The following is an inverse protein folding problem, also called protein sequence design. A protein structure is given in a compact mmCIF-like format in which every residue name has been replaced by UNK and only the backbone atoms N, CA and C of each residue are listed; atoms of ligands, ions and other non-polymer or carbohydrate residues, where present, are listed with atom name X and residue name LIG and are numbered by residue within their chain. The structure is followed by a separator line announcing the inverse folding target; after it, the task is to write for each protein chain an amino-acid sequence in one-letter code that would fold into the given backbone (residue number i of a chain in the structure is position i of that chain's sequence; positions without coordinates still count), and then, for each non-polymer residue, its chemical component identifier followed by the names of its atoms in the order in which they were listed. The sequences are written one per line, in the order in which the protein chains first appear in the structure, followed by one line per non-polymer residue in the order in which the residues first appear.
data_IF_318376948997
#
_entry.id   IF_318376948997
#
_cell.length_a   1.000
_cell.length_b   1.000
_cell.length_c   1.000
_cell.angle_alpha   90.00
_cell.angle_beta   90.00
_cell.angle_gamma   90.00
#
_symmetry.space_group_name_H-M   'P 1'
#
loop_
_entity.id
_entity.type
_entity.pdbx_description
1 polymer ?
#
# COMPACT_ATOMS: atom_id res chain seq x y z
N UNK A 1 21.54 -7.63 64.25
CA UNK A 1 21.84 -9.03 64.72
C UNK A 1 20.29 -9.32 63.80
N UNK A 2 20.93 -10.27 63.01
CA UNK A 2 19.60 -10.83 61.96
C UNK A 2 19.05 -12.15 62.19
N UNK A 3 17.64 -11.98 63.19
CA UNK A 3 17.02 -13.36 62.99
C UNK A 3 16.13 -13.57 61.95
N UNK A 4 16.51 -14.28 60.85
CA UNK A 4 16.27 -14.49 59.70
C UNK A 4 14.77 -15.18 59.67
N UNK A 5 13.57 -14.17 59.51
CA UNK A 5 12.01 -14.50 59.51
C UNK A 5 11.86 -15.14 58.35
N UNK A 6 11.06 -16.39 58.49
CA UNK A 6 10.36 -17.38 57.76
C UNK A 6 9.97 -16.78 56.68
N UNK A 7 10.02 -16.51 55.78
CA UNK A 7 9.01 -16.15 54.30
C UNK A 7 8.48 -17.29 54.03
N UNK A 8 7.18 -17.42 54.31
CA UNK A 8 6.24 -18.54 53.59
C UNK A 8 6.61 -18.24 51.49
N UNK A 9 7.24 -18.94 50.83
CA UNK A 9 7.17 -19.10 49.25
C UNK A 9 5.36 -19.05 49.30
N UNK A 10 5.07 -17.88 48.78
CA UNK A 10 3.56 -17.79 48.33
C UNK A 10 3.09 -19.08 47.42
N UNK A 11 2.47 -20.31 47.46
CA UNK A 11 2.57 -21.17 46.69
C UNK A 11 1.44 -20.34 45.79
N UNK A 12 1.74 -19.33 45.32
CA UNK A 12 0.87 -19.12 43.65
C UNK A 12 1.31 -19.92 42.24
N UNK A 13 0.69 -21.42 42.23
CA UNK A 13 0.28 -21.40 41.21
C UNK A 13 0.61 -20.94 39.80
N UNK A 14 1.30 -21.13 38.80
CA UNK A 14 1.52 -20.57 37.59
C UNK A 14 -0.15 -20.00 37.19
N UNK A 15 0.23 -19.00 36.91
CA UNK A 15 -1.29 -18.19 36.70
C UNK A 15 -2.05 -18.95 35.15
N UNK A 16 -3.04 -19.44 35.51
CA UNK A 16 -3.73 -20.50 34.42
C UNK A 16 -4.37 -19.33 32.78
N UNK A 17 -4.32 -18.16 33.40
CA UNK A 17 -4.17 -17.61 31.52
C UNK A 17 -2.86 -16.76 31.27
N UNK A 18 -1.64 -17.30 31.65
CA UNK A 18 -0.73 -16.89 30.91
C UNK A 18 -0.43 -17.55 29.86
N UNK A 19 0.20 -16.80 28.82
CA UNK A 19 0.58 -17.52 27.57
C UNK A 19 2.02 -17.38 27.64
N UNK A 20 2.46 -18.33 26.89
CA UNK A 20 4.23 -18.20 26.62
C UNK A 20 4.43 -18.88 25.19
N UNK A 21 5.26 -17.90 24.67
CA UNK A 21 4.99 -18.19 22.95
C UNK A 21 6.97 -18.64 22.66
N UNK A 22 7.24 -19.27 22.37
CA UNK A 22 8.53 -20.02 21.34
C UNK A 22 8.96 -20.90 20.57
N UNK A 23 9.76 -20.65 19.58
CA UNK A 23 10.20 -21.59 18.43
C UNK A 23 10.95 -22.59 19.39
N UNK A 24 11.97 -22.09 20.09
CA UNK A 24 12.97 -22.95 20.83
C UNK A 24 12.77 -24.52 21.40
N UNK A 25 13.15 -25.67 21.69
CA UNK A 25 12.64 -26.53 22.37
C UNK A 25 13.76 -26.25 23.93
N UNK A 26 14.76 -25.42 23.67
CA UNK A 26 15.14 -25.20 25.17
C UNK A 26 14.62 -23.78 26.08
N UNK A 27 13.20 -23.39 25.77
CA UNK A 27 12.15 -23.17 26.08
C UNK A 27 11.24 -23.57 27.15
N UNK A 28 11.44 -24.96 26.69
CA UNK A 28 10.47 -26.26 27.05
C UNK A 28 10.08 -26.23 28.69
N UNK A 29 11.02 -26.02 30.10
CA UNK A 29 10.78 -25.49 30.93
C UNK A 29 9.48 -24.43 31.10
N UNK A 30 9.80 -22.97 30.50
CA UNK A 30 8.63 -22.07 30.48
C UNK A 30 7.43 -22.33 30.00
N UNK A 31 7.17 -23.14 28.99
CA UNK A 31 5.98 -24.25 28.44
C UNK A 31 5.31 -24.32 29.22
N UNK A 32 6.18 -25.62 30.04
CA UNK A 32 5.37 -26.69 31.07
C UNK A 32 4.80 -25.59 32.12
N UNK A 33 5.78 -24.45 33.02
CA UNK A 33 4.51 -23.85 33.66
C UNK A 33 3.24 -22.68 33.40
N UNK A 34 3.60 -22.68 32.04
CA UNK A 34 2.40 -21.58 31.72
C UNK A 34 1.09 -22.27 31.43
N UNK A 35 -0.13 -21.54 31.67
CA UNK A 35 -1.04 -22.07 31.63
C UNK A 35 -1.63 -22.49 30.15
N UNK A 36 -1.07 -21.76 29.17
CA UNK A 36 -1.57 -21.72 27.98
C UNK A 36 -0.13 -21.62 26.97
N UNK A 37 0.84 -22.60 26.38
CA UNK A 37 1.80 -22.40 25.46
C UNK A 37 1.28 -22.73 24.69
N UNK A 38 2.01 -21.58 24.01
CA UNK A 38 1.68 -21.71 22.12
C UNK A 38 3.13 -21.67 21.42
N UNK A 39 3.89 -22.49 21.36
CA UNK A 39 4.35 -22.96 20.54
C UNK A 39 4.30 -22.21 19.20
N UNK A 40 5.42 -21.60 18.49
CA UNK A 40 5.31 -21.11 17.41
C UNK A 40 6.46 -20.87 16.84
N UNK A 41 6.20 -21.80 15.45
CA UNK A 41 7.23 -21.98 14.39
C UNK A 41 8.40 -23.03 15.20
N UNK A 42 7.54 -24.12 16.29
CA UNK A 42 8.65 -25.09 16.81
C UNK A 42 9.29 -25.74 15.82
N UNK A 43 10.90 -25.70 16.56
CA UNK A 43 11.89 -26.42 15.95
C UNK A 43 11.24 -28.16 15.93
N UNK A 44 11.60 -28.88 15.35
CA UNK A 44 11.66 -30.34 14.65
C UNK A 44 11.19 -30.95 15.97
N UNK A 45 12.20 -30.78 17.07
CA UNK A 45 11.87 -31.46 18.67
C UNK A 45 10.81 -30.94 19.17
N UNK A 46 10.43 -29.30 19.48
CA UNK A 46 9.34 -29.07 20.14
C UNK A 46 8.29 -29.22 19.22
N UNK A 47 7.85 -29.54 18.26
CA UNK A 47 7.24 -29.50 17.14
C UNK A 47 6.48 -30.89 17.74
N UNK A 48 7.48 -32.14 17.95
CA UNK A 48 6.87 -33.56 18.41
C UNK A 48 6.60 -33.74 19.74
N UNK A 49 7.17 -32.79 20.99
CA UNK A 49 6.82 -32.47 21.95
C UNK A 49 5.20 -31.58 22.41
N UNK A 50 5.11 -30.67 21.51
CA UNK A 50 3.38 -29.97 21.33
C UNK A 50 2.55 -30.79 20.60
N UNK A 51 2.69 -31.85 20.10
CA UNK A 51 1.59 -32.84 19.73
C UNK A 51 0.93 -33.93 20.58
N UNK A 52 2.67 -34.69 21.13
CA UNK A 52 2.36 -35.43 22.15
C UNK A 52 1.44 -34.67 23.63
N UNK A 53 1.88 -33.43 23.51
CA UNK A 53 0.83 -32.59 25.01
C UNK A 53 -0.37 -31.96 24.42
N UNK A 54 -0.76 -32.32 23.11
CA UNK A 54 -1.61 -30.97 22.76
C UNK A 54 -1.57 -29.74 22.60
N UNK A 55 -0.81 -29.47 23.00
CA UNK A 55 -0.68 -27.96 22.24
C UNK A 55 -0.63 -26.88 21.35
N UNK A 56 -1.20 -26.00 21.08
CA UNK A 56 -1.73 -25.18 20.05
C UNK A 56 -0.17 -24.83 19.51
N UNK A 57 -0.15 -25.21 18.49
CA UNK A 57 0.99 -25.32 17.45
C UNK A 57 0.66 -23.90 16.75
N UNK A 58 1.52 -23.01 16.35
CA UNK A 58 0.96 -21.76 15.78
C UNK A 58 2.63 -21.86 14.44
N UNK A 59 2.13 -22.22 13.12
CA UNK A 59 3.30 -22.45 12.42
C UNK A 59 3.31 -20.51 11.40
N UNK A 60 3.84 -19.92 11.43
CA UNK A 60 4.03 -18.61 10.69
C UNK A 60 4.93 -18.89 9.53
N UNK A 61 4.33 -19.44 8.20
CA UNK A 61 5.18 -19.48 7.14
C UNK A 61 5.34 -17.94 6.60
N UNK A 62 6.75 -17.47 6.74
CA UNK A 62 7.20 -16.19 5.86
C UNK A 62 7.03 -16.72 4.54
N UNK A 63 7.23 -15.44 3.42
CA UNK A 63 6.92 -15.97 1.76
C UNK A 63 7.80 -16.90 1.42
N UNK A 64 8.65 -17.38 1.87
CA UNK A 64 10.01 -18.34 1.16
C UNK A 64 10.81 -17.96 -0.07
N UNK A 65 11.37 -18.90 -0.63
CA UNK A 65 12.04 -18.51 -2.02
C UNK A 65 11.40 -18.07 -2.62
N UNK A 66 11.27 -17.41 -3.99
CA UNK A 66 9.92 -17.20 -5.34
C UNK A 66 10.32 -18.44 -5.60
N UNK A 67 9.43 -19.11 -6.72
CA UNK A 67 9.81 -20.11 -7.83
C UNK A 67 9.84 -19.23 -8.90
N UNK A 68 10.71 -20.36 -9.72
CA UNK A 68 11.21 -19.52 -11.20
C UNK A 68 9.97 -18.92 -11.61
N UNK A 69 8.72 -19.52 -12.01
CA UNK A 69 7.77 -19.28 -12.72
C UNK A 69 7.04 -17.73 -11.72
N UNK A 70 7.16 -17.68 -10.54
CA UNK A 70 6.83 -16.18 -9.94
C UNK A 70 7.88 -15.04 -10.39
N UNK A 71 9.16 -15.71 -10.75
CA UNK A 71 10.00 -14.64 -11.17
C UNK A 71 9.87 -14.34 -12.33
N UNK A 72 9.45 -15.29 -13.27
CA UNK A 72 9.10 -14.71 -15.05
C UNK A 72 8.29 -13.61 -14.35
N UNK A 73 6.92 -14.36 -14.33
CA UNK A 73 5.71 -13.47 -14.21
C UNK A 73 5.71 -12.00 -13.44
N UNK A 74 6.69 -11.58 -12.03
CA UNK A 74 6.65 -10.48 -12.41
C UNK A 74 7.84 -9.99 -13.02
N UNK A 75 8.71 -10.26 -13.64
CA UNK A 75 9.86 -9.41 -14.99
C UNK A 75 8.96 -8.89 -15.59
N UNK A 76 7.72 -10.18 -15.87
CA UNK A 76 7.10 -10.31 -17.55
C UNK A 76 5.89 -8.48 -16.78
N UNK A 77 5.24 -8.82 -15.89
CA UNK A 77 4.08 -7.98 -15.51
C UNK A 77 5.24 -6.31 -14.98
N UNK A 78 6.54 -6.26 -15.04
CA UNK A 78 7.28 -5.30 -15.24
C UNK A 78 7.32 -4.27 -16.45
N UNK A 79 7.44 -5.38 -17.22
CA UNK A 79 8.04 -4.88 -18.84
C UNK A 79 7.04 -5.08 -19.64
N UNK A 80 6.05 -5.42 -19.14
CA UNK A 80 4.75 -5.09 -19.51
C UNK A 80 4.30 -3.30 -20.04
N UNK A 81 5.33 -2.80 -19.44
CA UNK A 81 4.44 -1.38 -19.39
C UNK A 81 5.49 -1.07 -21.10
N UNK A 82 6.51 -1.50 -21.58
CA UNK A 82 6.53 -1.35 -22.80
C UNK A 82 5.62 -1.48 -23.99
N UNK A 83 4.65 -2.88 -24.15
CA UNK A 83 3.89 -3.21 -25.17
C UNK A 83 3.11 -2.09 -24.88
N UNK A 84 2.71 -1.98 -23.62
CA UNK A 84 1.20 -1.13 -23.04
C UNK A 84 1.56 0.31 -23.62
N UNK A 85 2.45 1.07 -24.06
CA UNK A 85 3.23 2.39 -24.63
C UNK A 85 3.06 1.93 -25.78
N UNK A 86 3.18 0.89 -26.35
CA UNK A 86 3.17 0.65 -27.81
C UNK A 86 1.87 0.69 -28.43
N UNK A 87 0.94 -0.23 -27.59
CA UNK A 87 -0.80 0.14 -27.87
C UNK A 87 -1.01 1.23 -27.66
N UNK A 88 -0.72 1.80 -26.66
CA UNK A 88 -1.24 3.74 -26.77
C UNK A 88 -0.47 4.04 -27.88
N UNK A 89 0.27 3.93 -28.54
CA UNK A 89 1.13 4.91 -29.46
C UNK A 89 0.32 4.83 -30.72
N UNK A 90 -0.41 3.55 -31.68
CA UNK A 90 -1.36 3.36 -31.91
C UNK A 90 -2.67 4.49 -32.30
N UNK A 91 -3.45 5.16 -31.14
CA UNK A 91 -4.24 6.06 -31.40
C UNK A 91 -3.56 7.81 -30.97
N UNK A 92 -2.43 7.12 -30.41
CA UNK A 92 -1.40 8.72 -30.41
C UNK A 92 -1.11 8.96 -32.01
N UNK A 93 -0.86 8.34 -32.83
CA UNK A 93 -0.22 8.73 -33.91
C UNK A 93 -2.01 8.80 -34.79
N UNK A 94 -2.99 7.91 -34.99
CA UNK A 94 -3.98 8.38 -35.30
C UNK A 94 -4.95 9.61 -35.13
N UNK A 95 -4.72 10.36 -33.77
CA UNK A 95 -5.44 11.36 -33.39
C UNK A 95 -4.85 12.55 -33.26
N UNK A 96 -3.72 12.41 -33.79
CA UNK A 96 -2.31 13.35 -32.64
C UNK A 96 -1.87 13.86 -31.73
N UNK A 97 -3.18 12.92 -30.75
CA UNK A 97 -2.91 13.34 -29.15
C UNK A 97 -1.84 12.94 -28.08
N UNK A 98 -1.35 13.42 -27.72
CA UNK A 98 -0.55 12.49 -26.14
C UNK A 98 -1.66 12.34 -25.31
N UNK A 99 -2.42 12.74 -25.44
CA UNK A 99 -3.56 12.07 -24.34
C UNK A 99 -3.89 11.10 -24.56
N UNK A 100 -4.44 10.96 -25.73
CA UNK A 100 -5.40 9.79 -25.95
C UNK A 100 -4.20 8.23 -25.68
N UNK A 101 -3.38 8.39 -26.13
CA UNK A 101 -1.50 7.39 -26.28
C UNK A 101 -1.35 7.15 -24.83
N UNK A 102 -1.59 8.20 -23.65
CA UNK A 102 -1.01 8.20 -22.46
C UNK A 102 -2.27 7.46 -22.21
N UNK A 103 -3.68 7.76 -22.11
CA UNK A 103 -4.51 7.09 -21.41
C UNK A 103 -4.51 5.72 -21.98
N UNK A 104 -4.96 5.46 -23.29
CA UNK A 104 -4.84 3.59 -23.08
C UNK A 104 -3.37 3.36 -22.99
N UNK A 105 -2.47 3.92 -22.85
CA UNK A 105 -1.35 3.32 -21.91
C UNK A 105 -1.10 2.87 -20.97
N UNK A 106 -2.05 3.90 -19.93
CA UNK A 106 -2.44 3.43 -18.43
C UNK A 106 -3.08 2.63 -18.19
N UNK A 107 -4.65 2.60 -19.52
CA UNK A 107 -5.61 1.25 -19.16
C UNK A 107 -4.68 -0.23 -19.43
N UNK A 108 -3.86 0.06 -20.84
CA UNK A 108 -3.52 -1.21 -21.13
C UNK A 108 -2.15 -2.06 -20.28
N UNK A 109 -1.42 -0.71 -19.15
CA UNK A 109 -0.34 -1.26 -18.25
C UNK A 109 -1.36 -1.90 -17.28
N UNK A 110 -2.27 -1.25 -16.72
CA UNK A 110 -3.19 -1.63 -15.96
C UNK A 110 -3.94 -3.18 -16.00
N UNK A 111 -4.34 -3.56 -16.93
CA UNK A 111 -4.88 -4.70 -17.39
C UNK A 111 -3.87 -5.85 -17.71
N UNK A 112 -2.68 -5.91 -18.95
CA UNK A 112 -1.42 -6.42 -18.81
C UNK A 112 -0.58 -6.87 -17.79
N UNK A 113 -0.35 -5.92 -16.78
CA UNK A 113 -0.03 -5.99 -15.75
C UNK A 113 -0.34 -6.53 -14.44
N UNK A 114 -1.36 -6.26 -14.31
CA UNK A 114 -1.98 -7.03 -12.90
C UNK A 114 -2.56 -8.53 -13.47
N UNK A 115 -2.94 -8.95 -14.92
CA UNK A 115 -3.16 -10.26 -14.98
C UNK A 115 -1.68 -10.93 -15.41
N UNK A 116 -0.64 -10.22 -15.57
CA UNK A 116 0.89 -10.83 -15.90
C UNK A 116 1.23 -11.25 -14.15
N UNK A 117 0.89 -10.37 -13.89
CA UNK A 117 1.17 -10.30 -12.17
C UNK A 117 0.32 -11.57 -11.53
N UNK A 118 -0.57 -12.18 -11.86
CA UNK A 118 -1.64 -12.79 -11.33
C UNK A 118 -2.34 -12.00 -9.93
N UNK A 119 -2.04 -10.41 -10.01
CA UNK A 119 -2.96 -9.79 -8.90
C UNK A 119 -4.26 -9.63 -9.49
N UNK A 120 -5.18 -10.37 -8.70
CA UNK A 120 -6.95 -9.63 -8.80
C UNK A 120 -6.80 -8.53 -8.01
N UNK A 121 -8.02 -7.73 -8.43
CA UNK A 121 -8.69 -6.80 -7.61
C UNK A 121 -10.29 -6.99 -7.03
N UNK A 122 -10.25 -6.83 -6.05
CA UNK A 122 -12.05 -7.14 -5.50
C UNK A 122 -12.71 -5.55 -5.19
N UNK A 123 -13.00 -4.95 -6.09
CA UNK A 123 -13.18 -3.58 -6.09
C UNK A 123 -14.69 -3.20 -5.62
N UNK A 124 -15.09 -2.38 -4.57
CA UNK A 124 -16.25 -2.09 -3.88
C UNK A 124 -16.17 -0.19 -3.99
N UNK A 125 -17.19 -0.01 -4.27
CA UNK A 125 -17.45 1.69 -4.56
C UNK A 125 -17.06 1.62 -6.05
N UNK A 126 -16.78 1.30 -6.92
CA UNK A 126 -16.12 1.69 -8.20
C UNK A 126 -16.51 2.79 -9.02
N UNK A 127 -18.01 3.15 -9.00
CA UNK A 127 -18.66 4.30 -9.06
C UNK A 127 -17.97 6.06 -8.50
N UNK A 128 -17.57 5.24 -7.89
CA UNK A 128 -16.70 6.95 -6.86
C UNK A 128 -15.91 7.45 -7.89
N UNK A 129 -15.02 6.68 -8.53
CA UNK A 129 -13.72 6.87 -9.54
C UNK A 129 -14.68 7.96 -10.67
N UNK A 130 -15.43 7.83 -11.02
CA UNK A 130 -15.98 7.89 -11.96
C UNK A 130 -17.13 8.86 -12.03
N UNK A 131 -17.58 9.13 -10.55
CA UNK A 131 -18.80 10.44 -9.99
C UNK A 131 -18.16 11.62 -10.39
N UNK A 132 -16.85 11.97 -10.25
CA UNK A 132 -16.33 13.12 -10.51
C UNK A 132 -14.68 13.41 -10.80
N UNK A 133 -15.13 14.02 -11.90
CA UNK A 133 -13.45 14.44 -12.51
C UNK A 133 -13.44 15.44 -12.78
N UNK A 134 -12.49 16.35 -12.95
CA UNK A 134 -11.31 15.83 -12.54
C UNK A 134 -11.56 15.74 -10.66
N UNK A 135 -10.41 15.35 -9.87
CA UNK A 135 -10.57 14.84 -8.66
C UNK A 135 -9.03 14.75 -8.11
N UNK A 136 -8.81 14.94 -6.59
CA UNK A 136 -7.32 13.94 -6.41
C UNK A 136 -8.19 12.68 -5.37
N UNK A 137 -7.07 12.20 -6.16
CA UNK A 137 -7.27 10.40 -5.32
C UNK A 137 -6.61 10.08 -4.50
N UNK A 138 -6.58 10.19 -3.75
CA UNK A 138 -5.85 9.43 -2.96
C UNK A 138 -5.96 7.98 -1.77
N UNK A 139 -4.75 7.36 -1.88
CA UNK A 139 -4.59 6.03 -1.65
C UNK A 139 -3.31 5.67 -0.90
N UNK A 140 -3.75 4.90 0.49
CA UNK A 140 -2.38 3.90 1.05
C UNK A 140 -1.60 3.39 0.59
N UNK A 141 -0.31 3.54 1.05
CA UNK A 141 0.62 3.28 0.09
C UNK A 141 1.32 1.94 0.64
N UNK A 142 1.50 1.23 0.29
CA UNK A 142 2.30 -0.44 1.35
C UNK A 142 2.81 -1.26 0.29
N UNK A 143 2.78 -0.79 -1.30
CA UNK A 143 3.08 -1.89 -2.58
C UNK A 143 3.83 -1.00 -3.69
N UNK A 144 4.98 -1.19 -4.07
CA UNK A 144 5.19 -0.89 -5.37
C UNK A 144 4.17 -1.89 -6.45
N UNK A 145 3.45 -2.56 -6.21
CA UNK A 145 2.18 -2.67 -7.30
C UNK A 145 1.12 -1.80 -7.34
N UNK A 146 0.78 -1.29 -6.00
CA UNK A 146 -0.17 -0.05 -6.40
C UNK A 146 -0.12 0.95 -6.91
N UNK A 147 1.56 1.57 -7.45
CA UNK A 147 1.06 2.26 -9.24
C UNK A 147 0.22 1.37 -9.94
N UNK A 148 0.75 0.15 -10.39
CA UNK A 148 -0.44 -0.84 -11.27
C UNK A 148 -1.32 -0.98 -11.26
N UNK A 149 -2.33 -1.43 -9.75
CA UNK A 149 -3.36 -1.06 -9.13
C UNK A 149 -4.27 0.22 -9.45
N UNK A 150 -3.64 1.07 -9.06
CA UNK A 150 -3.84 2.92 -9.38
C UNK A 150 -4.08 2.74 -11.04
N UNK A 151 -3.23 2.56 -12.09
CA UNK A 151 -3.80 2.27 -13.30
C UNK A 151 -4.80 1.70 -13.93
N UNK A 152 -4.71 0.36 -13.44
CA UNK A 152 -5.94 -0.46 -13.64
C UNK A 152 -7.34 0.27 -13.50
N UNK A 153 -7.64 0.80 -12.13
CA UNK A 153 -8.69 0.96 -11.40
C UNK A 153 -9.16 2.48 -11.70
N UNK A 154 -8.16 3.52 -12.29
CA UNK A 154 -8.40 5.17 -12.39
C UNK A 154 -8.27 5.14 -14.33
N UNK A 155 -7.52 4.28 -14.97
CA UNK A 155 -7.73 4.00 -16.62
C UNK A 155 -6.80 5.53 -17.55
N UNK A 156 -7.41 6.43 -17.29
CA UNK A 156 -6.99 7.53 -17.96
C UNK A 156 -7.63 8.57 -17.23
N UNK A 157 -7.04 10.01 -17.81
CA UNK A 157 -7.10 11.23 -17.48
C UNK A 157 -6.48 11.36 -16.14
N UNK A 158 -5.31 10.35 -15.43
CA UNK A 158 -4.66 11.06 -14.64
C UNK A 158 -3.39 11.33 -14.51
N UNK A 159 -2.58 12.52 -13.63
CA UNK A 159 -1.29 12.08 -13.33
C UNK A 159 -0.79 11.70 -12.13
N UNK A 160 0.35 11.05 -11.87
CA UNK A 160 0.88 10.80 -10.26
C UNK A 160 1.86 11.81 -9.87
N UNK A 161 1.89 11.74 -8.75
CA UNK A 161 3.05 12.12 -7.64
C UNK A 161 4.03 11.14 -7.40
N UNK A 162 5.27 10.81 -7.75
CA UNK A 162 6.03 10.24 -7.77
C UNK A 162 7.28 10.62 -6.85
N UNK A 163 8.15 9.78 -6.44
CA UNK A 163 9.49 9.64 -6.11
C UNK A 163 10.76 10.51 -7.29
N UNK A 164 11.16 11.48 -6.90
CA UNK A 164 12.08 11.37 -7.35
C UNK A 164 13.44 11.00 -7.99
N UNK A 165 13.24 9.71 -7.42
CA UNK A 165 14.33 8.69 -7.39
C UNK A 165 13.88 7.94 -8.64
N UNK A 166 12.63 7.52 -8.79
CA UNK A 166 11.64 6.83 -9.64
C UNK A 166 12.07 7.21 -10.86
N UNK A 167 12.50 8.62 -11.20
CA UNK A 167 12.56 9.71 -12.78
C UNK A 167 14.15 8.80 -13.26
N UNK A 168 15.10 8.03 -11.87
CA UNK A 168 16.23 7.73 -12.53
C UNK A 168 16.39 6.06 -12.95
N UNK A 169 15.19 5.55 -12.59
CA UNK A 169 14.78 3.83 -13.07
C UNK A 169 14.61 4.07 -14.84
N UNK A 170 15.75 3.30 -15.60
CA UNK A 170 15.77 3.44 -16.89
C UNK A 170 14.62 2.73 -17.71
N UNK A 171 13.34 2.36 -16.99
CA UNK A 171 12.55 1.94 -17.48
C UNK A 171 11.07 3.26 -16.90
N UNK A 172 10.61 3.26 -16.04
CA UNK A 172 9.96 4.02 -15.19
C UNK A 172 10.02 5.71 -15.61
N UNK A 173 11.23 5.81 -15.56
CA UNK A 173 11.33 7.14 -15.55
C UNK A 173 10.95 7.67 -17.03
N UNK A 174 11.62 7.13 -18.36
CA UNK A 174 11.02 7.94 -19.09
C UNK A 174 9.32 7.78 -19.48
N UNK A 175 8.74 6.51 -19.42
CA UNK A 175 7.37 6.36 -19.11
C UNK A 175 6.59 6.84 -18.36
N UNK A 176 7.08 7.17 -17.26
CA UNK A 176 6.59 8.52 -15.96
C UNK A 176 6.46 9.64 -16.72
N UNK A 177 7.51 10.12 -17.06
CA UNK A 177 7.83 11.54 -17.28
C UNK A 177 7.07 11.76 -18.84
N UNK A 178 7.01 10.55 -19.58
CA UNK A 178 6.16 10.77 -21.02
C UNK A 178 4.58 10.94 -20.50
N UNK A 179 4.22 10.11 -19.85
CA UNK A 179 2.67 10.28 -19.32
C UNK A 179 2.40 11.47 -18.33
N UNK A 180 3.34 12.67 -18.21
CA UNK A 180 3.19 13.85 -17.37
C UNK A 180 3.59 13.73 -15.56
N UNK A 181 3.77 12.51 -14.97
CA UNK A 181 4.37 12.49 -13.69
C UNK A 181 4.73 13.56 -12.99
N UNK A 182 4.40 14.07 -11.91
CA UNK A 182 5.28 14.87 -11.16
C UNK A 182 5.87 14.16 -10.41
N UNK A 183 7.48 14.52 -10.39
CA UNK A 183 8.53 14.08 -9.91
C UNK A 183 8.76 15.03 -8.73
N UNK A 184 9.04 14.60 -7.17
CA UNK A 184 9.06 15.49 -6.09
C UNK A 184 10.35 14.95 -6.05
N UNK A 185 11.50 15.72 -4.54
CA UNK A 185 12.22 16.05 -3.87
C UNK A 185 11.90 16.03 -2.88
N UNK A 186 11.62 14.56 -1.93
CA UNK A 186 10.95 15.23 -0.76
C UNK A 186 11.71 15.69 0.71
N UNK A 187 13.15 15.71 0.03
CA UNK A 187 13.95 16.57 0.99
C UNK A 187 14.20 17.44 1.12
N UNK A 188 13.72 18.54 0.17
CA UNK A 188 13.30 19.69 0.12
C UNK A 188 11.91 20.20 0.20
N UNK A 189 11.53 20.71 1.19
CA UNK A 189 10.10 21.28 1.35
C UNK A 189 9.80 22.29 0.53
N UNK A 190 10.50 23.42 -0.09
CA UNK A 190 10.04 24.42 -0.82
C UNK A 190 10.17 24.17 -1.78
N UNK A 191 11.27 23.17 -2.68
CA UNK A 191 11.30 22.63 -4.12
C UNK A 191 9.73 21.45 -3.92
N UNK A 192 9.46 20.70 -3.14
CA UNK A 192 8.46 20.07 -2.99
C UNK A 192 7.14 20.88 -3.21
N UNK A 193 6.85 22.20 -2.73
CA UNK A 193 5.50 22.94 -2.95
C UNK A 193 5.78 23.39 -4.27
N UNK A 194 6.65 24.14 -5.03
CA UNK A 194 6.92 24.52 -6.33
C UNK A 194 6.28 22.81 -7.20
N UNK A 195 7.03 22.20 -7.01
CA UNK A 195 6.81 20.94 -8.24
C UNK A 195 5.74 20.47 -7.81
N UNK A 196 4.95 20.94 -7.36
CA UNK A 196 3.29 20.97 -6.93
C UNK A 196 2.65 21.18 -7.92
N UNK A 197 3.07 22.78 -8.51
CA UNK A 197 2.06 23.75 -9.23
C UNK A 197 1.66 23.17 -10.54
N UNK A 198 2.38 21.90 -11.43
CA UNK A 198 1.67 21.24 -12.65
C UNK A 198 0.94 20.66 -12.22
N UNK A 199 0.46 19.83 -10.72
CA UNK A 199 -0.84 19.29 -10.67
C UNK A 199 -1.87 19.90 -10.26
N UNK A 200 -1.44 21.55 -10.35
CA UNK A 200 -2.60 22.13 -9.91
C UNK A 200 -3.43 22.36 -11.31
N UNK A 201 -2.39 22.80 -12.18
CA UNK A 201 -2.45 23.03 -13.65
C UNK A 201 -3.27 22.15 -14.46
N UNK A 202 -2.48 20.58 -14.26
CA UNK A 202 -3.34 19.55 -14.97
C UNK A 202 -4.58 19.20 -14.46
N UNK A 203 -4.90 19.21 -12.86
CA UNK A 203 -6.32 19.47 -12.40
C UNK A 203 -7.07 20.47 -13.02
N UNK A 204 -6.66 21.69 -13.25
CA UNK A 204 -7.67 22.74 -13.92
C UNK A 204 -7.90 22.43 -15.14
N UNK A 205 -6.79 21.49 -15.65
CA UNK A 205 -6.88 20.50 -17.68
C UNK A 205 -8.12 19.95 -17.52
N UNK A 206 -8.84 19.49 -16.75
CA UNK A 206 -9.44 17.98 -16.72
C UNK A 206 -8.92 17.24 -16.61
N UNK A 207 -7.45 16.75 -16.02
CA UNK A 207 -6.70 15.86 -15.71
C UNK A 207 -6.52 15.74 -13.93
N UNK A 208 -7.22 14.57 -13.26
CA UNK A 208 -7.12 14.26 -12.22
C UNK A 208 -5.79 13.77 -11.59
N UNK A 209 -5.78 14.15 -10.43
CA UNK A 209 -4.61 14.12 -9.43
C UNK A 209 -4.28 12.79 -8.32
N UNK A 210 -3.04 11.72 -9.02
CA UNK A 210 -3.34 10.35 -7.78
C UNK A 210 -1.98 10.70 -7.11
N UNK A 211 -2.34 10.60 -5.68
CA UNK A 211 -0.82 10.46 -4.39
C UNK A 211 -1.17 10.08 -3.63
N UNK A 212 0.14 9.44 -3.20
CA UNK A 212 -0.19 8.96 -1.69
C UNK A 212 0.04 9.37 -0.72
N UNK A 213 -1.01 10.41 0.48
CA UNK A 213 -0.37 11.40 1.23
C UNK A 213 0.65 10.93 2.57
N UNK A 214 0.95 9.78 2.82
CA UNK A 214 1.66 9.26 3.18
C UNK A 214 2.88 9.34 2.66
N UNK A 215 3.50 9.51 1.59
CA UNK A 215 5.10 10.27 0.99
C UNK A 215 5.80 9.23 1.15
N UNK A 216 5.10 7.83 1.51
CA UNK A 216 6.44 6.61 1.46
C UNK A 216 5.36 5.07 1.39
N UNK A 217 6.28 4.40 0.85
CA UNK A 217 5.69 2.64 1.53
C UNK A 217 5.42 2.72 2.54
N UNK A 218 4.33 2.30 3.27
CA UNK A 218 4.69 1.47 5.03
C UNK A 218 4.65 0.10 4.96
N UNK A 219 5.81 -0.42 5.47
CA UNK A 219 6.34 -1.68 5.60
C UNK A 219 5.48 -2.52 6.17
N UNK A 220 4.42 -1.85 6.89
CA UNK A 220 3.22 -3.03 8.15
C UNK A 220 2.09 -2.54 6.87
N UNK A 221 0.49 -3.00 8.08
CA UNK A 221 -0.87 -3.01 7.58
C UNK A 221 -0.53 -1.88 8.39
N UNK A 222 0.03 -0.84 9.58
CA UNK A 222 -0.11 0.48 9.74
C UNK A 222 -0.24 1.62 8.75
N UNK A 223 -1.07 2.41 8.89
CA UNK A 223 -1.37 3.78 8.02
C UNK A 223 -0.62 4.88 8.84
N UNK A 224 0.62 5.46 8.36
CA UNK A 224 1.18 6.26 8.45
C UNK A 224 0.67 8.03 8.30
N UNK A 225 1.37 9.00 8.78
CA UNK A 225 0.71 10.01 8.82
C UNK A 225 0.50 11.02 7.58
N UNK A 226 -0.70 11.72 7.57
CA UNK A 226 -0.91 11.96 6.26
C UNK A 226 -0.53 13.21 6.12
N UNK A 227 0.07 13.76 5.11
CA UNK A 227 1.07 15.19 4.30
C UNK A 227 0.24 15.82 4.18
N UNK A 228 -0.03 17.22 4.42
CA UNK A 228 -0.96 18.11 3.53
C UNK A 228 -0.99 18.48 1.89
N UNK A 229 0.29 18.20 1.23
CA UNK A 229 -0.03 18.40 -0.43
C UNK A 229 -1.05 18.07 -0.67
N UNK A 230 -1.52 17.18 -0.54
CA UNK A 230 -2.55 16.25 -1.59
C UNK A 230 -3.62 17.38 -1.17
N UNK A 231 -4.24 17.77 -0.13
CA UNK A 231 -5.59 18.36 0.34
C UNK A 231 -5.27 19.98 -0.05
N UNK A 232 -3.74 20.40 0.11
CA UNK A 232 -3.87 21.58 -0.55
C UNK A 232 -4.11 21.69 -2.00
N UNK A 233 -3.77 20.82 -2.88
CA UNK A 233 -3.72 20.69 -4.42
C UNK A 233 -5.16 20.84 -4.16
N UNK A 234 -6.25 19.97 -4.07
CA UNK A 234 -7.60 19.77 -3.96
C UNK A 234 -8.37 20.90 -3.51
N UNK A 235 -7.96 21.48 -2.58
CA UNK A 235 -8.46 22.99 -2.02
C UNK A 235 -8.28 24.18 -2.99
N UNK A 236 -6.62 24.23 -3.28
CA UNK A 236 -6.59 24.94 -4.55
C UNK A 236 -6.98 24.87 -6.11
N UNK A 237 -7.24 23.86 -6.51
CA UNK A 237 -8.04 23.60 -7.32
C UNK A 237 -9.52 23.37 -7.53
N UNK A 238 -10.22 23.51 -6.12
CA UNK A 238 -11.48 23.51 -5.99
C UNK A 238 -12.13 22.35 -6.57
N UNK A 239 -11.78 20.78 -6.02
CA UNK A 239 -11.80 19.67 -6.95
C UNK A 239 -11.88 18.47 -5.66
N UNK A 240 -12.96 17.61 -5.29
CA UNK A 240 -12.80 16.88 -4.39
C UNK A 240 -11.84 16.21 -4.23
N UNK A 241 -11.94 15.19 -3.04
CA UNK A 241 -11.00 14.60 -3.00
C UNK A 241 -11.68 12.60 -2.55
N UNK A 242 -11.31 11.87 -3.00
CA UNK A 242 -11.76 10.72 -3.52
C UNK A 242 -10.79 9.87 -2.71
N UNK A 243 -11.20 8.88 -1.58
CA UNK A 243 -10.26 7.87 -1.04
C UNK A 243 -10.59 6.69 -1.68
N UNK A 244 -8.77 5.97 -1.95
CA UNK A 244 -9.18 4.56 -2.17
C UNK A 244 -8.47 3.76 -1.09
N UNK A 245 -8.79 2.81 -0.46
CA UNK A 245 -7.98 2.11 0.54
C UNK A 245 -7.64 0.45 0.11
N UNK A 246 -6.77 0.50 -0.52
CA UNK A 246 -5.80 -0.86 -0.73
C UNK A 246 -5.78 -1.54 1.10
N UNK A 247 -6.05 -2.67 0.90
CA UNK A 247 -6.06 -3.81 2.01
C UNK A 247 -4.79 -4.96 1.51
N UNK A 248 -4.53 -5.23 2.33
CA UNK A 248 -3.74 -6.22 1.57
C UNK A 248 -2.66 -6.93 0.41
N UNK A 249 -1.98 -5.01 0.18
CA UNK A 249 -1.65 -5.04 -1.24
C UNK A 249 0.28 -5.46 -0.70
N UNK A 250 0.54 -5.50 0.16
CA UNK A 250 1.89 -6.58 0.73
C UNK A 250 2.13 -7.71 0.70
N UNK A 251 0.34 -8.52 0.51
CA UNK A 251 0.68 -9.55 0.34
C UNK A 251 1.19 -9.86 -1.85
N UNK A 252 0.53 -9.25 -2.13
CA UNK A 252 1.25 -9.13 -3.75
C UNK A 252 2.91 -8.60 -3.87
N UNK A 253 3.14 -7.66 -2.85
CA UNK A 253 4.70 -7.08 -3.36
C UNK A 253 5.18 -6.14 -1.92
N UNK A 254 5.51 -6.88 -0.76
CA UNK A 254 5.81 -6.07 0.57
C UNK A 254 7.12 -4.90 0.20
N UNK A 255 7.19 -4.05 1.12
CA UNK A 255 8.01 -2.90 1.18
C UNK A 255 9.49 -3.59 0.60
N UNK A 256 10.58 -3.43 -0.61
CA UNK A 256 11.83 -4.20 -0.67
C UNK A 256 11.54 -5.16 -1.37
N UNK A 257 10.56 -5.80 -1.40
CA UNK A 257 10.38 -7.28 -2.22
C UNK A 257 10.85 -6.73 -3.74
N UNK A 258 11.19 -7.85 -4.26
CA UNK A 258 11.85 -7.66 -6.07
C UNK A 258 10.48 -8.68 -6.31
N UNK A 259 10.24 -9.52 -6.26
CA UNK A 259 9.33 -10.58 -6.79
C UNK A 259 7.90 -9.95 -6.03
N UNK A 260 6.83 -10.44 -7.24
CA UNK A 260 5.06 -9.88 -7.17
C UNK A 260 5.11 -11.26 -7.13
N UNK A 261 3.63 -11.38 -6.24
CA UNK A 261 2.92 -12.81 -6.21
C UNK A 261 1.31 -12.62 -6.48
N UNK A 262 0.92 -13.62 -6.70
CA UNK A 262 -0.66 -13.47 -6.97
C UNK A 262 -1.29 -13.34 -5.52
N UNK A 263 -1.89 -12.22 -5.78
CA UNK A 263 -2.49 -12.09 -4.35
C UNK A 263 -4.24 -11.26 -5.19
N UNK A 264 -5.17 -11.32 -4.20
CA UNK A 264 -6.20 -10.44 -4.28
C UNK A 264 -6.02 -9.73 -3.54
N UNK A 265 -6.32 -7.96 -4.15
CA UNK A 265 -6.42 -7.04 -3.24
C UNK A 265 -7.81 -6.55 -3.19
N UNK A 266 -8.05 -6.30 -2.22
CA UNK A 266 -9.61 -5.72 -2.03
C UNK A 266 -9.38 -4.16 -2.02
N UNK A 267 -10.24 -3.50 -2.44
CA UNK A 267 -10.18 -2.04 -2.82
C UNK A 267 -11.21 -1.77 -2.89
N UNK A 268 -11.64 -0.48 -1.45
CA UNK A 268 -12.46 -0.03 -0.82
C UNK A 268 -12.36 1.85 -1.50
N UNK A 269 -13.35 2.02 -2.37
CA UNK A 269 -13.60 3.43 -3.03
C UNK A 269 -14.19 4.49 -2.24
N UNK A 270 -14.24 5.07 -1.74
CA UNK A 270 -15.22 5.98 -0.86
C UNK A 270 -15.73 7.23 -1.48
N UNK A 271 -17.10 7.54 -1.45
CA UNK A 271 -17.67 8.51 -1.98
C UNK A 271 -16.83 9.93 -2.01
N UNK A 272 -16.63 10.84 -3.07
CA UNK A 272 -16.10 12.38 -3.32
C UNK A 272 -16.64 13.16 -1.94
N UNK A 273 -15.22 13.96 -1.20
CA UNK A 273 -14.79 14.28 0.00
C UNK A 273 -15.00 15.89 -0.63
N UNK A 274 -16.09 16.72 -0.97
CA UNK A 274 -15.94 18.15 -1.14
C UNK A 274 -14.84 18.90 -0.30
N UNK A 275 -14.54 19.68 -0.94
CA UNK A 275 -13.23 20.35 -0.46
C UNK A 275 -13.67 22.02 -0.16
N UNK A 276 -15.14 22.80 -0.67
CA UNK A 276 -15.36 23.94 -0.73
C UNK A 276 -15.87 24.63 0.54
N UNK A 277 -15.89 24.18 1.42
CA UNK A 277 -15.89 24.55 2.92
C UNK A 277 -14.58 24.21 3.72
N UNK A 278 -13.42 24.13 2.72
CA UNK A 278 -12.07 23.67 4.16
C UNK A 278 -11.67 24.94 3.91
N UNK A 279 -10.90 25.43 5.19
CA UNK A 279 -9.86 26.24 5.10
C UNK A 279 -8.75 25.88 5.69
N UNK A 280 -7.74 27.17 5.74
CA UNK A 280 -5.94 26.41 6.11
C UNK A 280 -6.59 26.50 7.56
N UNK A 281 -7.40 26.55 8.37
CA UNK A 281 -7.53 26.60 9.76
C UNK A 281 -7.82 25.33 10.27
N UNK A 282 -8.99 25.00 9.28
CA UNK A 282 -9.84 23.33 9.85
C UNK A 282 -9.05 21.90 9.35
N UNK A 283 -8.12 22.43 8.33
CA UNK A 283 -7.27 21.53 6.89
C UNK A 283 -6.71 20.66 7.99
N UNK A 284 -6.21 20.54 9.29
CA UNK A 284 -5.53 19.63 10.01
C UNK A 284 -6.61 18.18 10.32
N UNK A 285 -7.26 19.22 10.79
CA UNK A 285 -8.82 18.73 11.49
C UNK A 285 -9.25 17.53 10.36
N UNK A 286 -9.37 18.41 9.01
CA UNK A 286 -10.08 17.53 7.84
C UNK A 286 -9.23 16.53 7.65
N UNK A 287 -7.65 16.95 7.55
CA UNK A 287 -6.65 15.70 7.61
C UNK A 287 -7.09 14.68 8.25
N UNK A 288 -7.26 14.77 9.46
CA UNK A 288 -7.11 13.54 10.38
C UNK A 288 -8.77 12.80 10.40
N UNK A 289 -9.89 13.48 10.20
CA UNK A 289 -10.84 12.86 9.91
C UNK A 289 -11.19 11.87 8.32
N UNK A 290 -9.94 12.25 7.14
CA UNK A 290 -9.95 11.31 6.15
C UNK A 290 -9.38 10.46 6.58
N UNK A 291 -8.29 10.45 7.52
CA UNK A 291 -7.55 9.54 7.86
C UNK A 291 -7.82 8.27 8.71
N UNK A 292 -8.91 8.79 9.54
CA UNK A 292 -10.11 8.40 10.41
C UNK A 292 -10.50 7.08 9.39
N UNK A 293 -11.12 7.45 7.92
CA UNK A 293 -11.76 6.82 7.09
C UNK A 293 -11.13 5.69 6.92
N UNK A 294 -9.76 5.84 6.69
CA UNK A 294 -8.82 4.84 6.06
C UNK A 294 -8.42 3.89 7.08
N UNK A 295 -8.24 4.08 8.36
CA UNK A 295 -8.12 3.52 9.57
C UNK A 295 -9.89 2.07 9.88
N UNK A 296 -10.70 3.15 10.00
CA UNK A 296 -12.07 2.78 10.25
C UNK A 296 -11.80 1.43 8.59
N UNK A 297 -11.61 1.76 7.65
CA UNK A 297 -11.85 1.32 6.38
C UNK A 297 -10.78 -0.19 6.52
N UNK A 298 -9.44 -0.09 7.11
CA UNK A 298 -8.45 -1.32 7.16
C UNK A 298 -9.00 -2.01 8.06
N UNK A 299 -9.97 -1.58 9.12
CA UNK A 299 -10.22 -2.22 10.18
C UNK A 299 -8.99 -2.65 11.43
N UNK A 300 -8.41 -1.34 12.22
CA UNK A 300 -7.48 -1.51 12.27
C UNK A 300 -7.40 -0.11 13.72
#
# INVERSE_FOLDING_TARGET
MHAARGGERAAHGPPRLSYFYTDSDEDLPLLEIVGRARPTNPSRRLAAIARRRGWPVHRFTGRGRPSLGEIVRSSLAIASIIPAFGIGAIPGLLNRSRRDMVNLAITAWGELGTALAGVRLEVRGEEHLWSHRPAVFIFNHQSAVDALLICKLLRRDIVAVAKQEVRRNLLFGPTFAFAGTVFIDRSDRQRAIEALRPAITALRQGTSLVIAPEGTRSATHRLGPFKKGAFHMAMGARVPIVPIVFRNSLDALPKHGLVIRPATVEVVVHPPIPTDDWTPDTLEQRIAEVRALFVDTLGA
#
